data_IF_057894209605
#
_entry.id   IF_057894209605
#
_cell.length_a   1.000
_cell.length_b   1.000
_cell.length_c   1.000
_cell.angle_alpha   90.00
_cell.angle_beta   90.00
_cell.angle_gamma   90.00
#
_symmetry.space_group_name_H-M   'P 1'
#
loop_
_entity.id
_entity.type
_entity.pdbx_description
1 polymer ?
#
# COMPACT_ATOMS: atom_id res chain seq x y z
N UNK A 1 -19.58 22.84 7.87
CA UNK A 1 -20.60 22.93 6.85
C UNK A 1 -19.76 21.78 5.68
N UNK A 2 -20.74 20.30 5.62
CA UNK A 2 -19.63 19.80 4.17
C UNK A 2 -19.54 20.80 2.94
N UNK A 3 -18.67 20.95 2.09
CA UNK A 3 -18.72 21.52 0.82
C UNK A 3 -19.87 20.53 -0.34
N UNK A 4 -20.20 21.33 -0.98
CA UNK A 4 -20.77 20.61 -2.31
C UNK A 4 -20.65 19.81 -2.89
N UNK A 5 -19.26 19.92 -3.48
CA UNK A 5 -18.50 19.11 -4.04
C UNK A 5 -17.04 18.81 -3.14
N UNK A 6 -16.56 17.66 -3.38
CA UNK A 6 -15.48 16.60 -3.18
C UNK A 6 -14.31 17.49 -3.92
N UNK A 7 -13.04 17.61 -2.75
CA UNK A 7 -11.84 17.94 -3.52
C UNK A 7 -11.04 17.14 -2.69
N UNK A 8 -10.14 16.01 -4.06
CA UNK A 8 -9.14 14.70 -3.51
C UNK A 8 -8.03 15.74 -2.98
N UNK A 9 -7.77 16.63 -3.99
CA UNK A 9 -6.38 17.46 -3.22
C UNK A 9 -6.37 18.06 -1.76
N UNK A 10 -7.67 18.16 -0.89
CA UNK A 10 -7.95 18.10 0.15
C UNK A 10 -7.76 17.31 1.03
N UNK A 11 -8.45 15.98 0.78
CA UNK A 11 -8.68 15.27 1.53
C UNK A 11 -7.26 14.14 1.68
N UNK A 12 -6.70 13.86 0.64
CA UNK A 12 -6.09 12.61 0.25
C UNK A 12 -4.47 12.44 0.84
N UNK A 13 -4.07 13.81 0.95
CA UNK A 13 -2.93 14.56 1.53
C UNK A 13 -2.98 14.53 3.15
N UNK A 14 -4.18 14.48 3.79
CA UNK A 14 -4.28 14.84 5.03
C UNK A 14 -4.46 13.31 5.65
N UNK A 15 -5.38 12.37 4.78
CA UNK A 15 -5.57 10.93 4.99
C UNK A 15 -4.06 9.97 5.09
N UNK A 16 -3.28 10.15 4.11
CA UNK A 16 -1.94 9.89 4.23
C UNK A 16 -1.07 10.31 5.25
N UNK A 17 -0.99 11.56 5.57
CA UNK A 17 -0.40 11.83 6.86
C UNK A 17 -1.02 10.94 8.42
N UNK A 18 -2.12 11.47 8.23
CA UNK A 18 -2.84 10.41 9.30
C UNK A 18 -2.56 9.21 9.54
N UNK A 19 -2.34 8.04 8.28
CA UNK A 19 -2.05 6.79 8.32
C UNK A 19 -0.50 6.67 8.36
N UNK A 20 0.37 7.22 8.33
CA UNK A 20 1.42 7.59 8.52
C UNK A 20 1.75 7.58 9.76
N UNK A 21 1.55 8.86 10.38
CA UNK A 21 1.30 8.85 12.04
C UNK A 21 0.88 7.59 13.02
N UNK A 22 -0.57 7.29 12.32
CA UNK A 22 -1.20 5.62 13.29
C UNK A 22 -0.28 4.41 13.07
N UNK A 23 0.85 4.65 12.15
CA UNK A 23 2.07 3.71 12.09
C UNK A 23 0.86 2.32 11.57
N UNK A 24 -0.12 2.74 10.48
CA UNK A 24 -0.94 1.35 10.29
C UNK A 24 -0.43 0.00 9.28
N UNK A 25 1.13 0.24 9.01
CA UNK A 25 1.22 -0.45 8.40
C UNK A 25 2.29 -1.04 8.79
N UNK A 26 2.97 -1.79 9.75
CA UNK A 26 3.64 -2.37 10.99
C UNK A 26 3.01 -3.94 10.54
N UNK A 27 4.04 -4.63 10.66
CA UNK A 27 3.77 -6.21 10.81
C UNK A 27 3.98 -6.66 11.72
N UNK A 28 3.44 -6.84 12.56
CA UNK A 28 3.79 -7.66 14.13
C UNK A 28 3.83 -9.17 13.88
N UNK A 29 5.06 -9.85 13.96
CA UNK A 29 4.80 -11.45 13.78
C UNK A 29 4.57 -12.30 14.93
N UNK A 30 4.83 -11.33 16.31
CA UNK A 30 3.66 -11.73 17.87
C UNK A 30 2.39 -11.66 17.70
N UNK A 31 1.64 -10.72 16.94
CA UNK A 31 0.29 -10.68 17.35
C UNK A 31 -0.62 -11.68 17.26
N UNK A 32 -0.54 -12.70 17.10
CA UNK A 32 -1.24 -13.81 17.42
C UNK A 32 -2.31 -14.16 16.46
N UNK A 33 -2.86 -12.86 15.13
CA UNK A 33 -3.37 -13.48 14.32
C UNK A 33 -2.94 -14.04 12.89
N UNK A 34 -4.22 -14.58 12.85
CA UNK A 34 -3.63 -15.16 11.16
C UNK A 34 -2.76 -14.21 10.17
N UNK A 35 -2.09 -15.21 9.76
CA UNK A 35 -1.03 -14.55 8.95
C UNK A 35 -1.49 -14.53 7.49
N UNK A 36 -1.68 -13.29 6.96
CA UNK A 36 -2.01 -12.97 5.72
C UNK A 36 -0.61 -12.35 4.60
N UNK A 37 -0.13 -12.44 3.79
CA UNK A 37 1.44 -11.62 3.16
C UNK A 37 1.15 -11.59 1.85
N UNK A 38 1.30 -10.10 0.88
CA UNK A 38 1.76 -10.31 -0.08
C UNK A 38 3.28 -9.48 -0.65
N UNK A 39 3.91 -10.00 -1.05
CA UNK A 39 5.21 -9.94 -1.83
C UNK A 39 5.14 -8.55 -2.81
N UNK A 40 5.34 -7.44 -2.84
CA UNK A 40 5.22 -6.78 -4.06
C UNK A 40 6.13 -6.83 -5.53
N UNK A 41 5.75 -7.11 -6.30
CA UNK A 41 6.77 -7.69 -7.16
C UNK A 41 7.62 -6.54 -7.05
N UNK A 42 8.79 -6.43 -7.30
CA UNK A 42 9.47 -5.23 -6.63
C UNK A 42 9.61 -4.21 -8.45
N UNK A 43 9.55 -2.80 -8.58
CA UNK A 43 9.54 -2.40 -9.70
C UNK A 43 10.90 -1.85 -9.84
N UNK A 44 11.43 -2.31 -11.21
CA UNK A 44 12.74 -2.35 -11.75
C UNK A 44 12.92 -0.40 -11.56
N UNK A 45 14.11 -0.42 -10.79
CA UNK A 45 14.26 1.06 -10.41
C UNK A 45 15.10 2.11 -11.85
N UNK A 46 14.88 1.47 -12.99
CA UNK A 46 15.06 1.78 -14.79
C UNK A 46 14.06 3.19 -15.15
N UNK A 47 12.74 3.40 -14.20
CA UNK A 47 11.97 4.26 -14.71
C UNK A 47 10.64 4.96 -13.60
N UNK A 48 10.02 5.88 -14.38
CA UNK A 48 8.66 5.89 -13.57
C UNK A 48 7.74 4.99 -13.52
N UNK A 49 6.80 4.95 -12.97
CA UNK A 49 5.83 4.12 -12.41
C UNK A 49 4.56 4.52 -13.77
N UNK A 50 3.78 3.42 -14.37
CA UNK A 50 2.90 3.74 -15.22
C UNK A 50 1.67 3.23 -14.99
N UNK A 51 0.44 3.05 -15.46
CA UNK A 51 -0.69 3.00 -15.38
C UNK A 51 -0.77 1.27 -14.97
N UNK A 52 0.07 0.14 -15.18
CA UNK A 52 0.31 -1.08 -15.63
C UNK A 52 0.57 -1.33 -13.70
N UNK A 53 1.45 -0.44 -13.58
CA UNK A 53 2.00 -0.19 -11.68
C UNK A 53 0.93 -0.24 -10.95
N UNK A 54 0.32 1.26 -10.93
CA UNK A 54 -1.33 1.39 -10.59
C UNK A 54 -2.54 0.68 -10.44
N UNK A 55 -2.56 -0.43 -11.85
CA UNK A 55 -3.31 -1.54 -11.69
C UNK A 55 -2.86 -2.62 -10.43
N UNK A 56 -1.46 -3.20 -10.72
CA UNK A 56 -0.97 -4.14 -9.42
C UNK A 56 -1.34 -3.49 -8.34
N UNK A 57 -1.01 -2.60 -7.92
CA UNK A 57 -0.58 -1.92 -6.64
C UNK A 57 -2.13 -1.56 -6.28
N UNK A 58 -2.96 -1.34 -6.64
CA UNK A 58 -4.35 -0.95 -6.16
C UNK A 58 -4.92 -2.33 -6.07
N UNK A 59 -5.07 -3.09 -6.99
CA UNK A 59 -5.64 -4.65 -6.43
C UNK A 59 -4.60 -5.45 -5.24
N UNK A 60 -3.70 -4.94 -4.95
CA UNK A 60 -3.06 -5.78 -4.12
C UNK A 60 -3.17 -4.88 -2.72
N UNK A 61 -3.19 -3.51 -2.51
CA UNK A 61 -3.73 -2.80 -1.11
C UNK A 61 -5.04 -3.04 -0.90
N UNK A 62 -5.56 -3.21 -1.74
CA UNK A 62 -7.47 -3.44 -1.92
C UNK A 62 -7.63 -4.88 -1.02
N UNK A 63 -6.72 -6.14 -1.33
CA UNK A 63 -6.64 -6.88 -0.70
C UNK A 63 -6.35 -6.89 0.85
N UNK A 64 -5.35 -6.55 1.18
CA UNK A 64 -4.52 -6.26 2.49
C UNK A 64 -5.54 -5.20 3.24
N UNK A 65 -6.08 -4.63 2.70
CA UNK A 65 -7.04 -3.36 3.68
C UNK A 65 -7.99 -4.66 3.83
N UNK A 66 -8.90 -4.99 2.91
CA UNK A 66 -10.12 -6.51 3.03
C UNK A 66 -9.52 -7.42 4.18
N UNK A 67 -8.12 -7.33 3.92
CA UNK A 67 -7.67 -9.10 5.33
C UNK A 67 -7.18 -8.36 6.52
N UNK A 68 -6.70 -7.10 6.08
CA UNK A 68 -6.50 -6.29 7.80
C UNK A 68 -7.92 -6.33 8.50
N UNK A 69 -8.65 -5.54 7.72
CA UNK A 69 -10.26 -5.62 8.01
C UNK A 69 -10.81 -6.76 8.64
N UNK A 70 -10.44 -7.56 8.14
CA UNK A 70 -11.39 -9.30 8.35
C UNK A 70 -10.17 -9.91 9.86
N UNK A 71 -9.81 -9.30 9.90
CA UNK A 71 -8.48 -9.73 11.26
C UNK A 71 -7.74 -10.67 11.25
N UNK A 72 -6.59 -10.43 9.86
CA UNK A 72 -5.88 -11.08 9.42
C UNK A 72 -4.48 -10.04 9.99
N UNK A 73 -3.51 -10.56 10.42
CA UNK A 73 -2.11 -9.68 10.19
C UNK A 73 -1.71 -9.35 8.76
N UNK A 74 -1.97 -8.69 8.03
CA UNK A 74 -1.82 -8.39 6.57
C UNK A 74 -0.45 -7.55 6.33
N UNK A 75 0.24 -8.27 6.00
CA UNK A 75 1.45 -7.84 5.61
C UNK A 75 1.59 -7.70 3.83
N UNK A 76 2.14 -6.40 3.66
CA UNK A 76 2.39 -5.88 2.42
C UNK A 76 3.60 -5.42 2.67
N UNK A 77 4.93 -6.25 1.65
CA UNK A 77 6.36 -5.92 1.65
C UNK A 77 6.70 -5.25 0.49
N UNK A 78 7.28 -4.00 0.75
CA UNK A 78 7.15 -3.30 -0.73
C UNK A 78 8.64 -3.94 -0.14
N UNK A 79 9.31 -3.68 -1.94
CA UNK A 79 10.87 -3.63 -2.36
C UNK A 79 11.03 -3.10 -4.00
N UNK A 80 11.87 -3.10 -3.97
CA UNK A 80 12.39 -2.49 -5.67
C UNK A 80 13.69 -3.21 -6.10
N UNK A 81 13.44 -3.51 -7.65
CA UNK A 81 14.75 -4.61 -8.11
C UNK A 81 15.81 -3.77 -9.11
N UNK A 82 16.83 -3.83 -8.94
CA UNK A 82 18.33 -3.32 -9.56
C UNK A 82 17.91 -3.35 -11.33
N UNK A 83 17.06 -4.44 -11.41
CA UNK A 83 17.03 -4.09 -12.62
C UNK A 83 18.28 -4.49 -13.74
N UNK A 84 19.35 -5.04 -13.53
CA UNK A 84 20.94 -5.18 -13.67
C UNK A 84 21.62 -4.47 -15.34
N UNK A 85 20.68 -5.41 -16.27
CA UNK A 85 20.50 -5.24 -17.96
C UNK A 85 19.64 -4.36 -18.48
N UNK A 86 18.77 -3.78 -17.49
CA UNK A 86 17.88 -2.41 -18.01
C UNK A 86 18.20 -1.34 -17.21
N UNK A 87 19.62 -0.99 -16.27
CA UNK A 87 20.19 0.27 -15.66
C UNK A 87 20.82 1.18 -16.69
#
# INVERSE_FOLDING_TARGET
MLPSRYDPTEVEPRLLSSWEKADLWQCDPESGKPPFSIVIPPPNITGRLHLGHNLVYTLQDLVIRYKRMAGYEACWFPGTDHAGIAT
#
